data_IF_936164087237
#
_entry.id   IF_936164087237
#
_cell.length_a   1.000
_cell.length_b   1.000
_cell.length_c   1.000
_cell.angle_alpha   90.00
_cell.angle_beta   90.00
_cell.angle_gamma   90.00
#
_symmetry.space_group_name_H-M   'P 1'
#
loop_
_entity.id
_entity.type
_entity.pdbx_description
1 polymer ?
#
# COMPACT_ATOMS: atom_id res chain seq x y z
N UNK A 1 2.82 -4.27 -2.60
CA UNK A 1 3.13 -4.58 -0.87
C UNK A 1 4.47 -5.60 -0.28
N UNK A 2 4.21 -6.64 -1.19
CA UNK A 2 5.55 -7.57 -0.96
C UNK A 2 7.15 -6.95 -0.65
N UNK A 3 7.40 -6.41 -1.06
CA UNK A 3 8.87 -5.01 -1.01
C UNK A 3 8.56 -4.41 0.06
N UNK A 4 7.48 -3.78 0.23
CA UNK A 4 7.64 -3.54 1.50
C UNK A 4 7.11 -4.11 2.81
N UNK A 5 6.38 -4.90 3.09
CA UNK A 5 6.60 -5.90 4.25
C UNK A 5 8.00 -6.72 4.61
N UNK A 6 8.98 -7.02 3.31
CA UNK A 6 10.37 -7.56 3.37
C UNK A 6 11.04 -6.90 2.99
N UNK A 7 12.68 -7.30 3.19
CA UNK A 7 13.79 -6.61 2.23
C UNK A 7 13.02 -6.24 0.49
N UNK A 8 13.73 -5.52 -0.02
CA UNK A 8 13.77 -5.84 -1.29
C UNK A 8 14.70 -5.45 -2.22
N UNK A 9 15.98 -4.90 -1.97
CA UNK A 9 17.24 -4.99 -2.64
C UNK A 9 18.09 -5.42 -0.78
N UNK A 10 17.65 -4.42 0.16
CA UNK A 10 18.41 -4.68 1.06
C UNK A 10 18.11 -5.96 2.17
N UNK A 11 18.80 -6.48 3.12
CA UNK A 11 18.33 -7.34 4.19
C UNK A 11 17.96 -6.29 4.93
N UNK A 12 16.62 -6.29 5.65
CA UNK A 12 16.12 -5.73 6.64
C UNK A 12 16.25 -6.22 7.95
N UNK A 13 17.65 -6.77 8.83
CA UNK A 13 17.26 -7.13 10.19
C UNK A 13 16.37 -6.73 11.46
N UNK A 14 15.57 -7.38 12.03
CA UNK A 14 14.53 -7.05 12.89
C UNK A 14 15.25 -6.41 14.00
N UNK A 15 15.18 -5.10 14.58
CA UNK A 15 15.91 -4.51 15.57
C UNK A 15 16.51 -5.46 16.56
N UNK A 16 17.94 -5.19 17.70
CA UNK A 16 18.13 -5.28 18.64
C UNK A 16 17.60 -6.25 19.71
N UNK A 17 16.85 -4.88 20.02
CA UNK A 17 15.41 -5.21 21.15
C UNK A 17 13.71 -6.20 20.53
N UNK A 18 13.44 -6.18 19.56
CA UNK A 18 12.85 -7.37 18.95
C UNK A 18 13.54 -8.87 19.15
N UNK A 19 14.98 -9.27 18.36
CA UNK A 19 15.01 -10.27 18.32
C UNK A 19 15.57 -10.58 20.11
N UNK A 20 15.99 -10.08 20.52
CA UNK A 20 16.20 -9.67 21.91
C UNK A 20 14.69 -10.95 22.95
N UNK A 21 13.68 -9.54 22.80
CA UNK A 21 12.06 -9.99 23.06
C UNK A 21 11.63 -11.81 22.52
N UNK A 22 11.77 -12.23 21.41
CA UNK A 22 11.72 -13.45 20.47
C UNK A 22 12.43 -14.62 21.16
N UNK A 23 13.66 -14.10 21.66
CA UNK A 23 14.30 -15.11 22.38
C UNK A 23 14.10 -15.65 24.00
N UNK A 24 13.65 -14.40 24.17
CA UNK A 24 13.13 -14.58 25.90
C UNK A 24 11.28 -14.79 26.14
N UNK A 25 10.95 -14.90 24.48
CA UNK A 25 9.33 -15.72 24.67
C UNK A 25 9.59 -17.07 24.18
N UNK A 26 10.59 -17.65 23.12
CA UNK A 26 10.98 -18.89 22.91
C UNK A 26 12.41 -19.36 22.92
N UNK A 27 13.11 -19.63 23.13
CA UNK A 27 14.91 -19.57 23.66
C UNK A 27 14.87 -20.11 21.82
N UNK A 28 14.40 -21.52 21.55
CA UNK A 28 14.88 -22.23 20.52
C UNK A 28 14.17 -21.20 19.48
N UNK A 29 12.84 -21.51 19.09
CA UNK A 29 11.91 -20.53 18.11
C UNK A 29 12.68 -19.25 17.98
N UNK A 30 12.72 -18.61 19.09
CA UNK A 30 13.23 -16.95 18.94
C UNK A 30 14.60 -16.71 18.60
N UNK A 31 15.24 -17.38 18.58
CA UNK A 31 16.79 -17.43 18.05
C UNK A 31 16.73 -17.57 16.57
N UNK A 32 15.90 -18.82 15.67
CA UNK A 32 16.02 -18.71 14.11
C UNK A 32 14.11 -17.76 13.76
N UNK A 33 13.73 -16.90 14.35
CA UNK A 33 12.96 -16.01 13.98
C UNK A 33 13.32 -14.33 14.11
N UNK A 34 14.62 -14.18 15.28
CA UNK A 34 15.07 -13.10 15.09
C UNK A 34 15.91 -12.90 13.70
N UNK A 35 17.17 -14.33 13.59
CA UNK A 35 17.50 -14.48 12.09
C UNK A 35 16.94 -14.23 10.69
N UNK A 36 15.58 -14.99 10.63
CA UNK A 36 15.04 -14.80 9.67
C UNK A 36 14.33 -14.17 9.58
N UNK A 37 13.77 -13.53 10.51
CA UNK A 37 12.56 -12.26 10.25
C UNK A 37 13.13 -11.04 9.67
N UNK A 38 12.86 -10.16 8.92
CA UNK A 38 13.15 -8.73 8.14
C UNK A 38 12.15 -8.07 8.33
N UNK A 39 12.69 -6.52 9.24
CA UNK A 39 12.03 -5.92 8.68
C UNK A 39 11.13 -4.98 8.12
N UNK A 40 10.14 -5.02 8.21
CA UNK A 40 8.79 -4.34 7.15
C UNK A 40 8.31 -3.19 7.63
N UNK A 41 7.84 -2.64 6.45
CA UNK A 41 6.50 -1.54 6.08
C UNK A 41 5.54 -1.75 6.12
N UNK A 42 4.32 -1.56 7.02
CA UNK A 42 3.17 -1.85 7.45
C UNK A 42 2.90 -1.32 5.78
N UNK A 43 1.47 -2.29 5.20
CA UNK A 43 1.17 -2.69 4.03
C UNK A 43 0.69 -3.17 3.82
N UNK A 44 -1.02 -2.75 3.11
CA UNK A 44 -2.17 -3.77 2.85
C UNK A 44 -2.53 -3.55 1.60
N UNK A 45 -3.28 -4.40 0.90
CA UNK A 45 -3.46 -4.67 -0.46
C UNK A 45 -4.79 -4.72 -0.39
N UNK A 46 -5.80 -3.71 0.03
CA UNK A 46 -7.15 -4.07 -0.43
C UNK A 46 -8.03 -5.08 -1.50
N UNK A 47 -7.10 -5.36 -2.51
CA UNK A 47 -8.03 -6.06 -3.27
C UNK A 47 -7.81 -7.58 -3.21
N UNK A 48 -7.23 -7.94 -1.99
CA UNK A 48 -7.00 -9.11 -1.37
C UNK A 48 -7.30 -10.00 -0.01
N UNK A 49 -9.00 -9.22 0.05
CA UNK A 49 -9.83 -9.03 1.34
C UNK A 49 -11.05 -9.80 0.50
N UNK A 50 -11.00 -11.13 0.37
CA UNK A 50 -12.28 -11.84 -0.32
C UNK A 50 -13.92 -12.12 0.53
N UNK A 51 -13.99 -12.01 1.74
CA UNK A 51 -14.59 -12.24 2.74
C UNK A 51 -15.67 -10.66 2.83
N UNK A 52 -14.70 -9.79 2.74
CA UNK A 52 -15.48 -8.82 3.12
C UNK A 52 -15.93 -8.40 1.89
N UNK A 53 -15.37 -8.39 0.78
CA UNK A 53 -15.52 -8.04 -0.49
C UNK A 53 -16.74 -8.76 -0.95
N UNK A 54 -16.76 -9.89 -0.49
CA UNK A 54 -18.22 -10.91 -1.11
C UNK A 54 -19.41 -10.13 -0.50
N UNK A 55 -19.30 -10.42 1.21
CA UNK A 55 -20.21 -9.55 1.94
C UNK A 55 -20.72 -8.28 1.38
N UNK A 56 -19.41 -7.20 1.23
CA UNK A 56 -20.24 -5.67 0.32
C UNK A 56 -20.45 -6.29 -0.81
N UNK A 57 -20.36 -6.88 -1.65
CA UNK A 57 -21.17 -6.99 -2.65
C UNK A 57 -22.27 -7.55 -2.54
N UNK A 58 -22.58 -8.58 -2.07
CA UNK A 58 -24.25 -8.85 -1.59
C UNK A 58 -25.25 -7.87 -0.70
N UNK A 59 -24.36 -7.38 0.40
CA UNK A 59 -25.12 -6.81 1.52
C UNK A 59 -25.95 -5.28 1.50
N UNK A 60 -24.36 -4.75 0.60
CA UNK A 60 -24.23 -2.78 0.33
C UNK A 60 -23.78 -2.85 -0.95
N UNK A 61 -22.64 -2.82 -1.29
CA UNK A 61 -22.56 -1.99 -2.61
C UNK A 61 -21.34 -2.53 -2.91
N UNK A 62 -21.00 -3.70 -3.89
CA UNK A 62 -19.47 -4.19 -4.09
C UNK A 62 -18.32 -3.14 -4.35
N UNK A 63 -18.94 -1.74 -4.98
CA UNK A 63 -18.43 -0.64 -4.97
C UNK A 63 -17.35 0.03 -3.79
N UNK A 64 -17.71 -0.16 -2.96
CA UNK A 64 -17.34 0.40 -1.80
C UNK A 64 -16.56 -0.35 -0.72
N UNK A 65 -16.26 -1.56 -1.21
CA UNK A 65 -15.18 -2.74 -0.27
C UNK A 65 -13.74 -2.00 -0.02
N UNK A 66 -13.27 -1.12 -1.05
CA UNK A 66 -12.34 -0.10 -0.66
C UNK A 66 -12.56 0.63 0.20
N UNK A 67 -13.58 1.21 0.48
CA UNK A 67 -13.70 2.43 1.10
C UNK A 67 -13.91 1.76 2.07
N UNK A 68 -14.85 0.76 2.55
CA UNK A 68 -14.43 -0.08 4.06
C UNK A 68 -13.70 -0.07 4.54
N UNK A 69 -12.64 -0.94 3.55
CA UNK A 69 -11.28 -1.05 4.40
C UNK A 69 -10.62 -0.10 4.50
N UNK A 70 -10.48 1.14 4.15
CA UNK A 70 -9.45 1.80 4.59
C UNK A 70 -10.67 2.79 5.60
N UNK A 71 -11.75 2.57 6.24
CA UNK A 71 -12.37 2.98 7.02
C UNK A 71 -12.18 2.17 8.28
N UNK A 72 -12.28 0.90 8.25
CA UNK A 72 -11.60 -0.07 9.36
C UNK A 72 -9.75 0.10 9.40
N UNK A 73 -9.12 0.23 8.73
CA UNK A 73 -8.01 0.12 8.80
C UNK A 73 -7.20 1.32 9.13
N UNK A 74 -7.62 2.18 8.17
CA UNK A 74 -7.20 3.82 7.86
C UNK A 74 -6.89 4.49 9.43
N UNK A 75 -6.05 5.57 9.32
CA UNK A 75 -5.95 5.91 10.93
C UNK A 75 -5.25 7.43 10.43
N UNK A 76 -5.63 8.30 10.54
CA UNK A 76 -5.39 9.60 10.64
C UNK A 76 -3.34 10.17 10.48
N UNK A 77 -2.67 10.26 9.20
CA UNK A 77 -0.88 10.16 8.74
C UNK A 77 -0.77 8.88 8.11
N UNK A 78 -1.72 7.67 8.20
CA UNK A 78 -1.75 6.99 6.68
C UNK A 78 -1.20 7.02 5.74
N UNK A 79 -0.77 6.41 4.33
CA UNK A 79 -0.74 6.92 3.08
C UNK A 79 -2.00 5.76 2.11
N UNK A 80 -2.86 6.38 1.73
CA UNK A 80 -3.82 5.80 0.69
C UNK A 80 -2.74 6.52 -0.92
N UNK A 81 -2.54 4.92 -1.56
CA UNK A 81 -1.95 4.80 -2.81
C UNK A 81 -3.48 3.89 -3.03
N UNK A 82 -4.06 5.12 -4.16
CA UNK A 82 -4.53 5.27 -5.48
C UNK A 82 -3.92 4.19 -7.02
N UNK A 83 -4.36 3.76 -7.30
CA UNK A 83 -3.54 2.95 -8.74
C UNK A 83 -5.05 3.08 -9.50
N UNK A 84 -5.67 3.81 -10.38
CA UNK A 84 -6.20 3.71 -11.89
C UNK A 84 -5.85 4.41 -12.90
N UNK A 85 -5.74 3.40 -14.01
CA UNK A 85 -5.35 4.04 -15.18
C UNK A 85 -5.77 5.17 -16.21
N UNK A 86 -7.44 5.64 -15.77
CA UNK A 86 -7.90 6.84 -16.09
C UNK A 86 -8.22 7.64 -14.95
N UNK A 87 -7.87 7.73 -14.06
CA UNK A 87 -8.05 8.37 -12.09
C UNK A 87 -9.22 8.36 -12.42
N UNK A 88 -10.45 7.55 -12.62
CA UNK A 88 -11.62 7.69 -12.62
C UNK A 88 -12.62 6.91 -12.31
N UNK A 89 -11.64 5.71 -11.58
CA UNK A 89 -12.65 4.09 -11.49
C UNK A 89 -13.51 4.72 -9.76
N UNK A 90 -14.64 4.22 -9.83
CA UNK A 90 -15.25 4.96 -8.39
C UNK A 90 -15.12 4.27 -7.41
N UNK A 91 -14.65 2.86 -7.49
CA UNK A 91 -14.17 1.81 -6.09
C UNK A 91 -12.90 3.02 -5.78
N UNK A 92 -11.98 2.86 -6.23
CA UNK A 92 -10.90 4.08 -5.49
C UNK A 92 -11.09 5.68 -5.79
N UNK A 93 -12.24 6.10 -6.04
CA UNK A 93 -12.65 7.51 -5.48
C UNK A 93 -13.27 7.24 -4.08
N UNK A 94 -13.82 6.42 -3.83
CA UNK A 94 -14.98 6.07 -2.83
C UNK A 94 -13.68 5.83 -1.32
N UNK A 95 -12.40 5.17 -1.63
CA UNK A 95 -11.49 4.60 -0.88
C UNK A 95 -11.08 5.93 -0.95
N UNK A 96 -10.71 6.90 -1.84
CA UNK A 96 -9.51 7.89 -1.56
C UNK A 96 -10.67 9.09 -0.59
N UNK A 97 -11.92 9.21 -1.04
CA UNK A 97 -12.31 10.37 -0.30
C UNK A 97 -12.48 10.29 1.35
N UNK A 98 -12.77 9.01 1.47
CA UNK A 98 -12.65 7.91 2.56
C UNK A 98 -11.22 8.55 3.35
N UNK A 99 -10.16 8.36 2.65
CA UNK A 99 -8.73 8.25 3.50
C UNK A 99 -9.14 9.71 3.52
N UNK A 100 -9.13 10.54 2.75
CA UNK A 100 -9.00 12.17 3.04
C UNK A 100 -9.92 12.32 4.26
N UNK A 101 -11.02 12.29 4.26
CA UNK A 101 -11.96 12.30 5.29
C UNK A 101 -11.43 11.80 7.20
N UNK A 102 -10.56 10.53 6.78
CA UNK A 102 -9.70 10.18 7.99
C UNK A 102 -8.44 10.72 8.18
N UNK A 103 -8.06 12.09 7.49
CA UNK A 103 -6.73 12.87 7.83
C UNK A 103 -5.84 11.96 7.07
N UNK A 104 -5.72 11.00 6.40
CA UNK A 104 -4.64 10.11 5.53
C UNK A 104 -4.17 11.52 4.13
N UNK A 105 -2.99 10.85 3.64
CA UNK A 105 -2.58 11.50 3.04
C UNK A 105 -3.07 10.45 1.23
N UNK A 106 -3.38 11.13 0.15
CA UNK A 106 -3.86 10.04 -0.69
C UNK A 106 -2.64 10.71 -2.03
N UNK A 107 -1.80 9.72 -2.49
CA UNK A 107 -1.32 9.48 -3.69
C UNK A 107 -2.37 8.84 -4.72
N UNK A 108 -2.15 9.78 -5.57
CA UNK A 108 -2.71 9.20 -6.73
C UNK A 108 -1.75 8.15 -8.37
N UNK A 109 -1.50 7.37 -8.63
CA UNK A 109 -0.85 6.63 -9.61
C UNK A 109 -1.85 6.37 -11.00
N UNK A 110 -1.44 6.98 -12.03
CA UNK A 110 -2.66 7.36 -13.00
C UNK A 110 -2.18 7.39 -14.14
N UNK A 111 -2.75 7.12 -15.30
CA UNK A 111 -2.70 7.74 -17.25
C UNK A 111 -3.48 8.68 -17.07
N UNK A 112 -3.14 9.01 -18.20
CA UNK A 112 -4.12 9.96 -19.10
C UNK A 112 -3.96 11.15 -19.07
N UNK A 113 -5.10 11.71 -18.67
CA UNK A 113 -5.05 13.42 -17.46
C UNK A 113 -4.81 13.08 -16.31
N UNK A 114 -4.98 11.83 -15.62
CA UNK A 114 -5.28 12.04 -14.35
C UNK A 114 -6.42 11.57 -13.51
N UNK A 115 -7.58 11.72 -14.36
CA UNK A 115 -8.76 12.34 -14.16
C UNK A 115 -9.19 12.72 -12.51
N UNK A 116 -10.13 12.15 -11.64
CA UNK A 116 -11.61 12.48 -10.76
C UNK A 116 -9.62 12.60 -9.36
N UNK A 117 -9.09 11.75 -9.81
CA UNK A 117 -8.41 11.37 -8.44
C UNK A 117 -7.41 11.86 -8.54
N UNK A 118 -6.28 12.27 -9.43
CA UNK A 118 -5.12 13.56 -9.53
C UNK A 118 -5.94 14.76 -8.86
N UNK A 119 -7.17 15.29 -8.94
CA UNK A 119 -7.84 16.26 -8.43
C UNK A 119 -7.96 16.27 -6.84
N UNK A 120 -7.81 15.11 -6.60
CA UNK A 120 -8.44 14.84 -5.02
C UNK A 120 -6.79 14.44 -3.93
N UNK A 121 -5.94 14.02 -4.73
CA UNK A 121 -4.58 13.07 -4.32
C UNK A 121 -3.65 14.30 -3.84
N UNK A 122 -3.38 14.21 -2.81
CA UNK A 122 -1.95 15.24 -2.20
C UNK A 122 -0.83 14.94 -3.15
N UNK A 123 -0.64 13.95 -4.17
CA UNK A 123 0.38 13.84 -4.79
C UNK A 123 -0.29 13.21 -6.23
N UNK A 124 0.22 13.28 -7.03
CA UNK A 124 -0.54 12.77 -8.69
C UNK A 124 0.96 12.19 -9.21
N UNK A 125 0.97 11.26 -9.35
CA UNK A 125 1.76 10.63 -10.51
C UNK A 125 0.82 10.36 -11.54
N UNK A 126 1.23 11.34 -12.65
CA UNK A 126 0.72 10.73 -14.37
C UNK A 126 1.31 10.06 -15.13
N UNK A 127 1.25 8.96 -15.45
CA UNK A 127 2.26 8.52 -16.39
C UNK A 127 2.00 9.32 -17.92
N UNK A 128 2.73 9.53 -19.32
CA UNK A 128 2.61 10.32 -20.59
C UNK A 128 1.97 9.36 -21.15
N UNK A 129 1.01 8.92 -20.81
CA UNK A 129 0.39 7.49 -21.84
C UNK A 129 -1.15 7.41 -21.98
N UNK A 130 -1.68 6.59 -22.99
CA UNK A 130 -3.36 7.31 -23.40
C UNK A 130 -3.80 5.41 -23.21
N UNK A 131 -2.69 4.28 -23.48
CA UNK A 131 -3.60 2.57 -23.76
C UNK A 131 -3.37 2.40 -22.53
N UNK A 132 -4.59 1.71 -21.97
CA UNK A 132 -4.50 0.92 -20.30
C UNK A 132 -3.36 0.31 -20.08
N UNK A 133 -2.86 -0.78 -21.22
CA UNK A 133 -2.11 -1.51 -21.12
C UNK A 133 -0.58 -0.65 -21.20
N UNK A 134 -0.42 -0.20 -21.71
CA UNK A 134 0.82 0.75 -21.51
C UNK A 134 1.43 1.53 -20.49
N UNK A 135 0.43 2.35 -19.75
CA UNK A 135 0.05 2.96 -18.40
C UNK A 135 0.31 2.19 -17.60
N UNK A 136 0.18 0.76 -17.41
CA UNK A 136 0.46 -0.32 -16.18
C UNK A 136 1.63 -0.61 -16.78
N UNK A 137 2.03 -1.27 -17.80
CA UNK A 137 3.82 -0.83 -18.07
C UNK A 137 4.55 -0.04 -17.40
N UNK A 138 3.95 1.14 -17.34
CA UNK A 138 4.77 2.37 -16.77
C UNK A 138 4.91 2.62 -15.26
N UNK A 139 3.56 2.17 -14.98
CA UNK A 139 3.38 2.48 -13.25
C UNK A 139 4.66 0.98 -12.78
N UNK A 140 4.64 0.23 -13.70
CA UNK A 140 5.57 -1.13 -12.62
C UNK A 140 7.04 -0.99 -12.35
N UNK A 141 7.95 0.12 -13.08
CA UNK A 141 8.90 0.63 -12.52
C UNK A 141 8.77 1.94 -11.56
N UNK A 142 7.63 2.81 -11.94
CA UNK A 142 7.44 3.93 -10.58
C UNK A 142 7.17 2.92 -9.39
N UNK A 143 6.24 1.86 -8.95
CA UNK A 143 6.14 1.71 -7.79
C UNK A 143 7.38 0.74 -7.44
N UNK A 144 7.99 0.20 -8.56
CA UNK A 144 9.42 -0.58 -7.81
C UNK A 144 10.45 0.54 -7.26
N UNK A 145 10.56 1.82 -8.11
CA UNK A 145 11.21 3.09 -7.64
C UNK A 145 10.70 3.65 -6.30
N UNK A 146 9.53 3.97 -5.96
CA UNK A 146 9.22 4.11 -4.81
C UNK A 146 9.38 3.48 -3.52
N UNK A 147 9.38 1.72 -3.71
CA UNK A 147 10.06 1.09 -2.76
C UNK A 147 11.38 1.29 -2.46
N UNK A 148 11.93 0.92 -3.73
CA UNK A 148 13.55 1.13 -3.15
C UNK A 148 13.94 2.53 -2.28
N UNK A 149 13.46 3.67 -2.94
CA UNK A 149 13.09 4.93 -1.92
C UNK A 149 12.77 4.47 -0.62
N UNK A 150 11.79 4.30 -0.28
CA UNK A 150 11.22 4.15 1.05
C UNK A 150 12.46 2.99 1.77
N UNK A 151 12.95 2.03 1.32
CA UNK A 151 13.49 0.85 2.16
C UNK A 151 14.95 2.14 1.87
N UNK A 152 15.95 2.79 1.43
CA UNK A 152 17.09 3.24 1.22
C UNK A 152 16.71 4.49 2.43
N UNK A 153 15.33 5.04 2.43
CA UNK A 153 14.89 6.03 3.59
C UNK A 153 14.83 5.22 4.86
N UNK A 154 14.63 3.87 5.78
CA UNK A 154 13.97 3.51 6.20
C UNK A 154 14.85 2.38 6.80
N UNK A 155 15.47 2.36 5.83
CA UNK A 155 16.92 0.75 6.18
C UNK A 155 17.91 1.43 5.57
N UNK A 156 18.43 2.50 5.57
CA UNK A 156 19.71 3.26 5.32
C UNK A 156 20.71 2.47 6.01
N UNK A 157 21.83 2.05 5.91
CA UNK A 157 22.99 1.44 6.79
C UNK A 157 23.75 3.01 7.48
#
# INVERSE_FOLDING_TARGET
>A
VGELMKGFVKRRPVSAELAEALKQADPERGAELAKELQGGLPAIALTNHAALSSAFANDVDGMLSYAQQVNGYGKAGDVFLGISTSGNAENVMYAAVTAKAKGMKVIGLTGKTGGKLAKIADVAIIVPEQETYKIQELHLPIYHALCLMLEDRFYAE
#
